data_IF_884776288319
#
_entry.id   IF_884776288319
#
_cell.length_a   1.000
_cell.length_b   1.000
_cell.length_c   1.000
_cell.angle_alpha   90.00
_cell.angle_beta   90.00
_cell.angle_gamma   90.00
#
_symmetry.space_group_name_H-M   'P 1'
#
loop_
_entity.id
_entity.type
_entity.pdbx_description
1 polymer ?
#
# COMPACT_ATOMS: atom_id res chain seq x y z
N UNK A 1 -16.85 9.46 -8.18
CA UNK A 1 -17.08 8.30 -7.73
C UNK A 1 -16.96 6.52 -8.06
N UNK A 2 -17.59 6.76 -9.54
CA UNK A 2 -16.92 5.59 -10.35
C UNK A 2 -15.21 5.17 -10.57
N UNK A 3 -14.74 6.49 -10.97
CA UNK A 3 -13.38 6.66 -11.21
C UNK A 3 -12.44 6.50 -9.86
N UNK A 4 -12.69 6.53 -8.46
CA UNK A 4 -12.01 6.19 -7.07
C UNK A 4 -12.71 4.48 -7.37
N UNK A 5 -14.20 3.95 -7.17
CA UNK A 5 -14.25 2.95 -7.12
C UNK A 5 -13.20 1.89 -7.92
N UNK A 6 -12.90 2.29 -9.53
CA UNK A 6 -12.23 1.51 -9.93
C UNK A 6 -11.13 1.85 -9.72
N UNK A 7 -10.26 2.30 -9.71
CA UNK A 7 -9.06 1.97 -8.50
C UNK A 7 -8.50 1.94 -7.37
N UNK A 8 -9.87 1.31 -6.86
CA UNK A 8 -9.46 0.84 -5.48
C UNK A 8 -9.97 -0.47 -5.99
N UNK A 9 -10.48 -1.18 -6.73
CA UNK A 9 -10.94 -2.25 -7.14
C UNK A 9 -9.66 -2.78 -8.29
N UNK A 10 -8.94 -2.18 -8.75
CA UNK A 10 -7.52 -2.12 -10.11
C UNK A 10 -6.56 -2.18 -8.51
N UNK A 11 -6.18 -1.74 -7.75
CA UNK A 11 -4.86 -1.40 -6.88
C UNK A 11 -4.47 -2.70 -6.71
N UNK A 12 -4.97 -3.70 -6.34
CA UNK A 12 -4.33 -4.97 -5.80
C UNK A 12 -3.71 -5.84 -7.26
N UNK A 13 -3.94 -5.53 -8.30
CA UNK A 13 -3.43 -6.23 -9.68
C UNK A 13 -1.89 -5.93 -9.65
N UNK A 14 -1.15 -5.00 -8.63
CA UNK A 14 0.63 -4.32 -8.77
C UNK A 14 0.88 -5.73 -8.04
N UNK A 15 0.00 -6.15 -6.59
CA UNK A 15 0.20 -7.20 -6.03
C UNK A 15 0.53 -8.50 -6.62
N UNK A 16 0.03 -8.49 -7.48
CA UNK A 16 -0.34 -10.05 -8.33
C UNK A 16 1.31 -10.61 -8.82
N UNK A 17 2.37 -9.55 -9.54
CA UNK A 17 3.54 -9.97 -9.87
C UNK A 17 4.47 -10.20 -8.80
N UNK A 18 4.15 -9.42 -7.58
CA UNK A 18 4.97 -9.52 -6.24
C UNK A 18 4.68 -11.18 -5.51
N UNK A 19 3.73 -11.12 -5.52
CA UNK A 19 3.46 -12.46 -5.11
C UNK A 19 3.41 -13.61 -6.04
N UNK A 20 3.28 -13.40 -6.95
CA UNK A 20 3.78 -14.65 -8.06
C UNK A 20 5.31 -14.83 -8.63
N UNK A 21 6.25 -14.06 -8.36
CA UNK A 21 7.58 -13.58 -7.89
C UNK A 21 7.71 -14.42 -6.92
N UNK A 22 7.75 -14.26 -5.32
CA UNK A 22 7.95 -14.45 -4.68
C UNK A 22 7.37 -16.27 -4.08
N UNK A 23 6.37 -16.70 -5.08
CA UNK A 23 5.85 -17.84 -4.94
C UNK A 23 6.86 -18.99 -6.00
N UNK A 24 7.05 -17.98 -6.85
CA UNK A 24 8.32 -18.97 -7.72
C UNK A 24 9.53 -19.00 -7.28
N UNK A 25 10.01 -18.12 -6.39
CA UNK A 25 11.46 -18.01 -5.68
C UNK A 25 11.35 -18.76 -4.31
N UNK A 26 10.23 -18.75 -3.55
CA UNK A 26 9.78 -19.71 -2.31
C UNK A 26 10.00 -21.52 -2.88
N UNK A 27 9.12 -21.63 -3.88
CA UNK A 27 9.38 -22.98 -4.47
C UNK A 27 10.70 -23.60 -4.81
N UNK A 28 11.56 -23.07 -4.65
CA UNK A 28 12.93 -23.71 -4.96
C UNK A 28 13.83 -23.32 -3.81
N UNK A 29 12.90 -23.02 -2.60
CA UNK A 29 14.08 -23.33 -1.08
C UNK A 29 14.23 -24.79 -0.87
N UNK A 30 15.38 -24.88 0.04
CA UNK A 30 15.62 -26.25 0.36
C UNK A 30 14.32 -27.00 1.26
N UNK A 31 14.40 -26.51 2.09
CA UNK A 31 12.91 -26.48 3.22
C UNK A 31 11.65 -26.93 2.62
N UNK A 32 11.66 -26.23 1.42
CA UNK A 32 10.21 -26.59 0.31
C UNK A 32 10.49 -27.99 -0.35
N UNK A 33 11.47 -28.08 -0.44
CA UNK A 33 12.00 -29.56 -1.49
C UNK A 33 12.13 -30.77 -0.50
N UNK A 34 12.34 -30.39 0.74
CA UNK A 34 12.90 -31.41 1.89
C UNK A 34 11.79 -31.93 2.10
N UNK A 35 10.11 -30.85 2.48
CA UNK A 35 9.43 -31.32 2.57
C UNK A 35 8.29 -32.09 1.84
N UNK A 36 8.58 -31.75 0.61
CA UNK A 36 8.54 -32.62 -0.37
C UNK A 36 8.90 -33.96 -0.38
N UNK A 37 10.05 -34.48 -0.37
CA UNK A 37 10.65 -35.95 -0.59
C UNK A 37 10.00 -36.15 0.58
N UNK A 38 9.28 -35.75 2.06
CA UNK A 38 8.93 -36.57 3.03
C UNK A 38 7.56 -36.58 2.99
N UNK A 39 7.07 -36.25 1.53
CA UNK A 39 5.13 -36.49 1.39
C UNK A 39 4.71 -35.65 2.11
N UNK A 40 4.93 -34.48 2.07
CA UNK A 40 4.06 -33.72 2.73
C UNK A 40 2.45 -33.09 1.81
N UNK A 41 2.00 -33.22 1.87
CA UNK A 41 0.34 -32.65 0.65
C UNK A 41 1.44 -30.92 0.08
N UNK A 42 1.06 -30.84 -1.21
CA UNK A 42 1.33 -29.79 -1.61
C UNK A 42 0.25 -28.56 -1.18
N UNK A 43 -0.95 -28.82 -0.81
CA UNK A 43 -1.75 -28.16 0.26
C UNK A 43 -1.04 -27.26 1.52
N UNK A 44 -0.72 -28.09 2.35
CA UNK A 44 -0.58 -27.94 3.39
C UNK A 44 1.36 -26.97 3.45
N UNK A 45 1.95 -27.33 2.66
CA UNK A 45 3.30 -26.94 1.89
C UNK A 45 2.89 -25.27 1.13
N UNK A 46 1.50 -25.04 0.51
CA UNK A 46 1.39 -23.61 0.13
C UNK A 46 0.88 -22.71 1.01
N UNK A 47 -0.02 -23.02 2.24
CA UNK A 47 -0.72 -22.60 3.14
C UNK A 47 0.25 -22.66 4.43
N UNK A 48 0.76 -23.22 4.88
CA UNK A 48 2.04 -22.96 5.81
C UNK A 48 3.14 -22.51 5.92
N UNK A 49 4.21 -22.68 4.55
CA UNK A 49 5.21 -22.33 3.87
C UNK A 49 4.80 -21.32 3.00
N UNK A 50 4.57 -21.20 1.69
CA UNK A 50 4.64 -20.29 0.70
C UNK A 50 4.03 -19.20 1.00
N UNK A 51 2.33 -19.62 1.21
CA UNK A 51 1.58 -18.46 1.26
C UNK A 51 2.27 -17.34 2.53
N UNK A 52 2.51 -17.76 3.76
CA UNK A 52 2.96 -16.86 4.78
C UNK A 52 4.35 -16.44 4.03
N UNK A 53 5.21 -16.70 3.56
CA UNK A 53 6.17 -16.13 3.10
C UNK A 53 6.44 -15.24 1.96
N UNK A 54 5.47 -15.65 1.36
CA UNK A 54 4.74 -14.14 -0.12
C UNK A 54 4.11 -13.15 0.52
N UNK A 55 3.32 -13.31 1.62
CA UNK A 55 2.86 -12.30 2.28
C UNK A 55 3.49 -11.05 3.14
N UNK A 56 4.81 -11.47 3.34
CA UNK A 56 5.67 -10.72 4.18
C UNK A 56 6.07 -9.58 2.98
N UNK A 57 6.44 -10.30 1.66
CA UNK A 57 6.61 -9.35 0.83
C UNK A 57 5.63 -7.94 0.17
N UNK A 58 4.29 -8.82 0.45
CA UNK A 58 2.85 -7.93 -0.62
C UNK A 58 3.11 -6.90 0.80
N UNK A 59 3.26 -7.01 2.58
CA UNK A 59 3.35 -6.13 3.53
C UNK A 59 4.45 -5.03 3.36
N UNK A 60 5.59 -5.73 2.69
CA UNK A 60 6.60 -4.62 2.43
C UNK A 60 6.07 -3.48 1.59
N UNK A 61 5.67 -3.72 0.40
CA UNK A 61 4.89 -2.71 -0.26
C UNK A 61 3.93 -2.09 -0.43
N UNK A 62 2.98 -2.88 0.73
CA UNK A 62 1.46 -2.09 1.39
C UNK A 62 1.75 -0.39 1.21
N UNK A 63 2.73 0.04 2.46
CA UNK A 63 2.35 0.94 2.63
C UNK A 63 3.00 2.38 1.21
N UNK A 64 3.66 1.96 0.06
CA UNK A 64 4.18 2.51 -0.58
C UNK A 64 2.98 2.74 -2.01
N UNK A 65 1.98 1.36 -2.13
CA UNK A 65 0.58 1.46 -2.58
C UNK A 65 -0.57 2.38 -2.03
N UNK A 66 -0.29 2.45 -0.79
CA UNK A 66 -0.88 3.10 0.02
C UNK A 66 -1.34 4.42 -0.03
N UNK A 67 0.13 4.55 0.00
CA UNK A 67 0.35 6.28 -0.73
C UNK A 67 0.46 6.79 -1.98
N UNK A 68 0.77 6.10 -2.79
CA UNK A 68 0.48 6.06 -4.27
C UNK A 68 -1.08 6.34 -4.53
N UNK A 69 -1.74 5.26 -3.92
CA UNK A 69 -3.31 5.47 -4.01
C UNK A 69 -3.98 6.67 -3.33
N UNK A 70 -3.39 7.59 -2.01
CA UNK A 70 -3.95 8.26 -1.58
C UNK A 70 -3.80 9.80 -2.76
N UNK A 71 -2.49 9.50 -2.82
CA UNK A 71 -1.47 10.73 -3.81
C UNK A 71 -2.62 10.93 -5.56
N UNK A 72 -2.77 9.71 -5.89
CA UNK A 72 -4.07 9.68 -6.95
C UNK A 72 -4.98 10.14 -6.61
N UNK A 73 -5.64 9.78 -5.33
CA UNK A 73 -7.19 10.28 -5.04
C UNK A 73 -6.60 11.84 -5.11
N UNK A 74 -5.97 12.45 -4.50
CA UNK A 74 -6.17 13.60 -4.20
C UNK A 74 -5.57 14.35 -5.43
N UNK A 75 -4.72 13.68 -6.54
CA UNK A 75 -4.85 14.43 -7.89
C UNK A 75 -6.27 14.49 -8.58
N UNK A 76 -6.51 13.45 -8.77
CA UNK A 76 -8.09 13.46 -9.04
C UNK A 76 -8.99 14.31 -8.27
N UNK A 77 -8.83 14.42 -7.36
CA UNK A 77 -10.22 15.36 -6.38
C UNK A 77 -10.00 16.63 -6.71
N UNK A 78 -8.51 17.34 -6.83
CA UNK A 78 -7.86 18.48 -7.07
C UNK A 78 -8.39 18.96 -8.88
N UNK A 79 -8.59 18.14 -9.58
CA UNK A 79 -9.07 17.92 -10.83
C UNK A 79 -10.19 17.92 -11.00
N UNK A 80 -11.03 17.89 -10.05
CA UNK A 80 -12.86 17.89 -9.80
C UNK A 80 -13.71 16.34 -9.94
N UNK A 81 -12.80 15.52 -10.67
CA UNK A 81 -13.47 13.70 -10.30
C UNK A 81 -13.36 12.88 -8.87
N UNK A 82 -13.52 14.05 -7.85
CA UNK A 82 -13.33 13.22 -6.86
C UNK A 82 -14.77 13.54 -5.89
N UNK A 83 -14.51 13.99 -4.95
CA UNK A 83 -15.67 14.16 -3.65
C UNK A 83 -16.46 15.15 -4.38
N UNK A 84 -17.54 15.40 -3.90
CA UNK A 84 -18.47 16.44 -4.43
C UNK A 84 -18.26 17.87 -4.12
N UNK A 85 -18.50 19.35 -4.88
CA UNK A 85 -17.51 20.43 -4.38
C UNK A 85 -18.03 21.10 -3.51
N UNK A 86 -17.24 21.66 -2.47
CA UNK A 86 -17.70 21.85 -1.05
C UNK A 86 -17.57 20.93 -0.14
N UNK A 87 -17.16 19.74 -0.73
CA UNK A 87 -16.79 18.54 0.57
C UNK A 87 -15.53 18.96 1.33
N UNK A 88 -14.50 18.97 2.35
CA UNK A 88 -13.78 19.48 2.78
C UNK A 88 -12.49 17.89 2.62
N UNK A 89 -12.10 18.18 1.37
CA UNK A 89 -11.17 17.19 0.35
C UNK A 89 -9.53 17.53 0.38
N UNK A 90 -8.23 16.92 0.56
CA UNK A 90 -7.32 17.37 0.35
C UNK A 90 -6.84 18.26 -1.28
N UNK A 91 -7.56 17.35 -1.86
CA UNK A 91 -7.64 18.13 -3.19
C UNK A 91 -7.97 19.50 -3.40
N UNK A 92 -9.53 19.65 -2.79
CA UNK A 92 -10.21 20.84 -2.53
C UNK A 92 -8.86 21.46 -1.77
N UNK A 93 -8.56 21.67 -0.64
CA UNK A 93 -7.87 22.32 0.14
C UNK A 93 -6.30 22.78 -0.78
N UNK A 94 -5.77 21.64 -1.73
CA UNK A 94 -4.95 22.63 -2.65
C UNK A 94 -5.61 23.38 -3.87
N UNK A 95 -6.71 23.16 -4.33
CA UNK A 95 -7.48 24.17 -5.21
C UNK A 95 -7.97 25.37 -4.69
N UNK A 96 -8.27 25.35 -3.10
CA UNK A 96 -8.46 26.41 -2.72
C UNK A 96 -7.35 27.35 -2.36
N UNK A 97 -6.22 26.64 -2.14
CA UNK A 97 -4.68 27.77 -1.98
C UNK A 97 -4.22 28.09 -3.54
N UNK A 98 -4.77 27.23 -4.13
CA UNK A 98 -4.06 27.92 -5.59
C UNK A 98 -4.93 29.42 -6.16
N UNK A 99 -6.34 29.22 -5.43
CA UNK A 99 -7.40 30.31 -5.91
C UNK A 99 -7.36 31.51 -5.01
N UNK A 100 -6.86 30.95 -4.13
CA UNK A 100 -6.48 32.37 -3.22
C UNK A 100 -5.07 32.50 -2.59
N UNK A 101 -4.32 33.17 -3.84
CA UNK A 101 -3.24 33.40 -3.69
C UNK A 101 -3.06 34.56 -2.87
N UNK A 102 -3.67 35.57 -2.10
CA UNK A 102 -3.53 36.42 -1.13
C UNK A 102 -3.68 35.96 0.23
N UNK A 103 -3.84 34.47 0.12
CA UNK A 103 -4.11 33.73 1.54
C UNK A 103 -3.18 32.52 1.30
N UNK A 104 -1.93 32.96 1.75
CA UNK A 104 -0.40 31.91 1.72
C UNK A 104 -0.82 30.84 2.63
N UNK A 105 -1.39 30.98 4.03
CA UNK A 105 -1.83 30.07 5.14
C UNK A 105 -2.29 28.59 4.70
N UNK A 106 -3.65 28.91 3.59
CA UNK A 106 -4.34 27.15 3.52
C UNK A 106 -2.96 26.99 2.42
N UNK A 107 -2.10 27.62 1.45
CA UNK A 107 -0.67 26.64 0.67
C UNK A 107 -0.15 25.80 1.44
N UNK A 108 0.20 26.80 2.75
CA UNK A 108 0.84 26.34 4.03
C UNK A 108 0.18 24.94 4.62
N UNK A 109 -0.72 25.53 5.20
CA UNK A 109 -1.59 24.26 5.41
C UNK A 109 -1.71 22.98 5.16
N UNK A 110 -2.24 22.98 3.60
CA UNK A 110 -2.38 21.98 2.84
C UNK A 110 -1.57 21.04 2.82
N UNK A 111 0.19 21.75 2.16
CA UNK A 111 1.16 21.11 2.20
C UNK A 111 1.72 20.49 3.53
N UNK A 112 1.41 21.26 4.39
CA UNK A 112 2.13 20.49 5.93
C UNK A 112 1.08 18.99 6.09
N UNK A 113 0.07 19.58 6.06
CA UNK A 113 -1.30 18.72 6.71
C UNK A 113 -1.12 17.13 5.39
N UNK A 114 -1.02 17.26 4.28
CA UNK A 114 -0.71 16.31 3.09
C UNK A 114 1.09 15.48 3.67
N UNK A 115 1.61 16.19 3.64
CA UNK A 115 3.49 15.53 3.96
C UNK A 115 3.30 15.03 5.23
N UNK A 116 2.58 15.71 6.53
CA UNK A 116 2.50 15.08 7.63
C UNK A 116 1.78 13.56 7.58
N UNK A 117 0.54 13.52 7.13
CA UNK A 117 -0.54 12.58 6.31
C UNK A 117 0.65 11.18 5.95
N UNK A 118 1.28 11.63 4.92
CA UNK A 118 1.54 10.24 3.63
C UNK A 118 3.03 10.06 4.77
N UNK A 119 3.71 10.94 5.25
CA UNK A 119 5.06 10.51 6.46
C UNK A 119 4.10 9.45 7.22
N UNK A 120 3.36 9.72 8.18
CA UNK A 120 2.81 9.14 9.33
C UNK A 120 2.01 7.39 7.98
N UNK A 121 1.50 7.64 7.61
CA UNK A 121 0.93 6.69 6.76
C UNK A 121 2.38 5.50 6.80
N UNK A 122 3.33 5.92 5.70
CA UNK A 122 4.40 5.15 5.40
C UNK A 122 5.40 4.76 6.63
N UNK A 123 5.19 5.60 7.84
CA UNK A 123 5.76 5.20 9.11
C UNK A 123 4.80 4.02 10.03
N UNK A 124 3.40 3.85 9.61
CA UNK A 124 2.71 3.27 10.21
C UNK A 124 2.60 1.94 9.55
N UNK A 125 2.95 1.69 8.02
CA UNK A 125 3.08 0.96 7.36
C UNK A 125 4.43 0.32 7.27
N UNK A 126 5.60 0.69 7.52
CA UNK A 126 6.81 0.46 7.83
C UNK A 126 6.69 -0.21 8.97
N UNK A 127 6.20 0.30 10.34
CA UNK A 127 5.88 -0.25 11.44
C UNK A 127 5.17 -1.65 11.81
N UNK A 128 4.16 -1.50 11.03
CA UNK A 128 3.21 -2.81 10.57
C UNK A 128 4.12 -4.12 9.77
N UNK A 129 4.54 -3.76 8.85
CA UNK A 129 5.87 -4.73 8.29
C UNK A 129 6.59 -4.98 9.19
N UNK A 130 7.28 -4.33 9.77
CA UNK A 130 8.57 -4.31 11.16
C UNK A 130 7.54 -5.42 11.83
N UNK A 131 6.41 -5.58 12.90
CA UNK A 131 5.47 -6.06 13.79
C UNK A 131 5.82 -7.58 12.91
N UNK A 132 5.07 -7.73 12.06
CA UNK A 132 4.89 -9.06 10.91
C UNK A 132 6.40 -9.88 10.34
N UNK A 133 7.38 -8.90 10.21
CA UNK A 133 8.88 -9.52 10.01
C UNK A 133 9.40 -10.50 11.51
N UNK A 134 9.12 -11.93 11.18
CA UNK A 134 9.37 -12.87 11.91
C UNK A 134 11.08 -12.84 12.56
N UNK A 135 12.04 -11.95 11.81
CA UNK A 135 13.17 -11.97 11.85
C UNK A 135 13.42 -11.58 13.28
N UNK A 136 12.98 -10.52 13.96
CA UNK A 136 12.74 -9.67 15.08
C UNK A 136 12.64 -10.46 16.28
N UNK A 137 11.37 -11.44 16.01
CA UNK A 137 10.54 -12.32 17.73
C UNK A 137 12.05 -13.09 18.13
N UNK A 138 12.83 -13.28 17.29
CA UNK A 138 13.98 -14.48 17.51
C UNK A 138 16.04 -13.95 18.19
N UNK A 139 15.68 -13.23 19.39
CA UNK A 139 16.33 -12.85 20.41
C UNK A 139 16.27 -13.66 21.32
#
# INVERSE_FOLDING_TARGET
FILLGLMLLFSWVALVGVVRAEFLRARNFEYVNAARALGVPNRTIMFRHLLPNAMVATLTFMPFLLSGSISTLTSLDYLGFGLPPGSASLGELLKQAQRNLNAPWLGISGFVVISLMLSLLVFVGEATRDAFDPRKTFR
#
